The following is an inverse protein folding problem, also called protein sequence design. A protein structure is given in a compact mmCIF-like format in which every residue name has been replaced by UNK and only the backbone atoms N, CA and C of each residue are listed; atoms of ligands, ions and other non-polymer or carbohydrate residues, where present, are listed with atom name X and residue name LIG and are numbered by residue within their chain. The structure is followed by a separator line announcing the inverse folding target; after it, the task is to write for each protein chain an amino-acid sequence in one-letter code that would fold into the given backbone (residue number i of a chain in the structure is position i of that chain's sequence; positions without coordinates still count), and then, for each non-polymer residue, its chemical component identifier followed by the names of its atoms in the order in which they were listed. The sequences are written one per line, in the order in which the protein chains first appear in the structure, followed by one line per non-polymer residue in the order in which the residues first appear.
data_IF_440168076744
#
_entry.id   IF_440168076744
#
_cell.length_a   1.000
_cell.length_b   1.000
_cell.length_c   1.000
_cell.angle_alpha   90.00
_cell.angle_beta   90.00
_cell.angle_gamma   90.00
#
_symmetry.space_group_name_H-M   'P 1'
#
loop_
_entity.id
_entity.type
_entity.pdbx_description
1 polymer ?
#
# COMPACT_ATOMS: atom_id res chain seq x y z
N UNK A 1 22.25 15.28 4.88
CA UNK A 1 21.16 14.59 4.12
C UNK A 1 22.82 13.06 3.76
N UNK A 2 22.67 11.66 4.58
CA UNK A 2 23.66 10.71 4.12
C UNK A 2 22.72 10.46 2.69
N UNK A 3 23.53 9.79 1.96
CA UNK A 3 23.12 8.78 0.50
C UNK A 3 22.90 7.57 1.37
N UNK A 4 23.19 6.91 1.93
CA UNK A 4 23.01 5.30 2.56
C UNK A 4 21.57 4.83 2.20
N UNK A 5 21.78 3.90 1.33
CA UNK A 5 20.56 2.86 1.11
C UNK A 5 19.91 1.93 2.40
N UNK A 6 20.95 1.84 3.41
CA UNK A 6 20.77 0.60 4.42
C UNK A 6 20.33 1.31 5.34
N UNK A 7 20.12 2.76 5.54
CA UNK A 7 19.31 3.48 6.72
C UNK A 7 17.72 3.68 6.42
N UNK A 8 17.12 2.97 7.61
CA UNK A 8 16.18 2.73 7.35
C UNK A 8 15.03 3.95 7.05
N UNK A 9 15.72 4.74 7.34
CA UNK A 9 14.66 6.36 6.74
C UNK A 9 15.37 7.38 6.29
N UNK A 10 16.32 6.84 5.09
CA UNK A 10 17.12 8.12 4.69
C UNK A 10 16.12 9.11 3.91
N UNK A 11 17.02 10.10 3.45
CA UNK A 11 15.87 11.39 3.03
C UNK A 11 15.71 10.82 1.55
N UNK A 12 16.73 10.14 1.15
CA UNK A 12 16.46 9.93 -0.43
C UNK A 12 15.86 8.57 -0.97
N UNK A 13 15.96 7.34 0.40
CA UNK A 13 15.23 6.13 0.34
C UNK A 13 13.45 7.30 0.81
N UNK A 14 12.82 7.97 1.63
CA UNK A 14 11.63 8.43 1.73
C UNK A 14 11.22 9.47 0.13
N UNK A 15 12.13 9.89 -0.51
CA UNK A 15 11.98 10.61 -1.21
C UNK A 15 11.55 9.79 -2.69
N UNK A 16 12.44 9.00 -2.68
CA UNK A 16 12.24 8.07 -4.23
C UNK A 16 11.47 6.74 -3.80
N UNK A 17 11.27 6.28 -2.72
CA UNK A 17 10.81 4.66 -2.63
C UNK A 17 9.86 5.37 -2.06
N UNK A 18 9.12 6.24 -1.32
CA UNK A 18 8.06 6.91 -1.18
C UNK A 18 7.17 7.20 -2.29
N UNK A 19 8.16 7.74 -3.06
CA UNK A 19 7.30 7.92 -4.34
C UNK A 19 6.33 7.17 -4.96
N UNK A 20 7.28 6.00 -5.66
CA UNK A 20 6.74 4.95 -5.52
C UNK A 20 5.78 4.03 -5.18
N UNK A 21 6.09 4.03 -3.81
CA UNK A 21 5.12 3.87 -2.77
C UNK A 21 3.90 4.35 -2.65
N UNK A 22 3.74 5.43 -2.91
CA UNK A 22 2.39 6.44 -2.86
C UNK A 22 2.10 6.41 -4.33
N UNK A 23 2.65 6.42 -5.20
CA UNK A 23 2.06 6.26 -6.72
C UNK A 23 1.80 4.65 -6.90
N UNK A 24 2.42 3.91 -6.72
CA UNK A 24 1.74 2.54 -6.32
C UNK A 24 0.45 2.57 -5.68
N UNK A 25 0.51 2.79 -4.52
CA UNK A 25 -1.05 3.01 -3.86
C UNK A 25 -2.03 3.94 -4.54
N UNK A 26 -1.60 4.54 -4.40
CA UNK A 26 -2.61 5.76 -5.60
C UNK A 26 -3.30 5.59 -6.94
N UNK A 27 -2.55 5.73 -7.47
CA UNK A 27 -2.75 4.80 -8.90
C UNK A 27 -3.27 3.72 -9.38
N UNK A 28 -2.79 2.59 -8.57
CA UNK A 28 -3.09 1.26 -9.14
C UNK A 28 -3.82 0.23 -8.25
N UNK A 29 -3.94 0.84 -6.53
CA UNK A 29 -4.53 0.08 -5.69
C UNK A 29 -5.93 0.19 -6.36
N UNK A 30 -6.71 -1.10 -6.30
CA UNK A 30 -7.93 -1.13 -6.18
C UNK A 30 -8.93 -0.26 -5.74
N UNK A 31 -8.62 -0.36 -4.29
CA UNK A 31 -9.35 0.57 -3.29
C UNK A 31 -9.52 2.41 -3.83
N UNK A 32 -8.52 2.77 -4.41
CA UNK A 32 -8.26 3.98 -4.66
C UNK A 32 -8.96 4.16 -6.61
N UNK A 33 -8.43 3.45 -7.29
CA UNK A 33 -9.18 3.51 -8.44
C UNK A 33 -10.75 3.38 -8.58
N UNK A 34 -11.11 2.48 -7.43
CA UNK A 34 -12.80 2.89 -7.18
C UNK A 34 -13.41 3.72 -7.04
N UNK A 35 -12.52 4.19 -5.79
CA UNK A 35 -13.06 5.98 -5.43
C UNK A 35 -13.01 7.33 -6.59
N UNK A 36 -12.14 6.91 -7.46
CA UNK A 36 -11.95 7.82 -8.71
C UNK A 36 -12.95 7.50 -9.88
N UNK A 37 -13.18 6.28 -10.20
CA UNK A 37 -14.30 5.58 -10.74
C UNK A 37 -15.87 6.02 -10.51
N UNK A 38 -16.16 6.56 -8.93
CA UNK A 38 -17.27 6.39 -8.47
C UNK A 38 -17.35 8.09 -9.07
N UNK A 39 -16.76 8.94 -9.17
CA UNK A 39 -16.62 10.57 -9.56
C UNK A 39 -17.20 10.66 -10.98
N UNK A 40 -18.45 11.85 -11.01
CA UNK A 40 -19.06 12.44 -12.20
C UNK A 40 -18.03 12.46 -13.59
N UNK A 41 -16.54 12.91 -13.61
CA UNK A 41 -15.73 13.33 -14.24
C UNK A 41 -14.09 13.37 -13.70
N UNK A 42 -13.96 13.19 -14.97
CA UNK A 42 -11.84 13.25 -14.85
C UNK A 42 -12.01 14.18 -13.74
N UNK A 43 -11.93 15.45 -14.26
CA UNK A 43 -12.43 16.85 -13.22
C UNK A 43 -11.66 16.36 -11.76
N UNK A 44 -13.31 16.11 -11.56
CA UNK A 44 -13.57 15.97 -10.11
C UNK A 44 -12.95 14.65 -9.34
N UNK A 45 -12.07 13.79 -10.35
CA UNK A 45 -11.41 12.76 -9.85
C UNK A 45 -9.73 13.32 -9.29
N UNK A 46 -9.39 14.24 -10.77
CA UNK A 46 -7.98 14.67 -10.08
C UNK A 46 -8.38 15.93 -8.71
N UNK A 47 -9.12 16.59 -8.98
CA UNK A 47 -9.78 17.23 -7.65
C UNK A 47 -9.79 16.55 -6.13
N UNK A 48 -10.23 15.26 -6.78
CA UNK A 48 -10.23 14.34 -4.86
C UNK A 48 -8.78 14.07 -5.09
N UNK A 49 -7.98 14.09 -5.84
CA UNK A 49 -6.44 13.32 -5.79
C UNK A 49 -5.62 14.32 -5.15
N UNK A 50 -6.06 15.92 -5.33
CA UNK A 50 -5.38 17.16 -5.15
C UNK A 50 -5.49 16.82 -3.30
N UNK A 51 -6.63 17.37 -3.38
CA UNK A 51 -7.35 17.41 -1.69
C UNK A 51 -7.08 16.24 -0.83
N UNK A 52 -6.90 14.50 -1.42
CA UNK A 52 -6.61 13.88 -0.67
C UNK A 52 -4.94 13.92 -0.26
N UNK A 53 -3.95 14.30 -1.44
CA UNK A 53 -2.56 14.25 -0.92
C UNK A 53 -2.35 15.85 -0.43
N UNK A 54 -2.99 16.98 -0.32
CA UNK A 54 -2.52 18.08 0.83
C UNK A 54 -3.16 17.78 2.00
N UNK A 55 -4.37 16.71 2.12
CA UNK A 55 -5.29 16.39 3.22
C UNK A 55 -3.87 14.95 4.20
N UNK A 56 -3.72 14.21 3.40
CA UNK A 56 -2.48 13.22 3.66
C UNK A 56 -1.01 14.13 3.95
N UNK A 57 -0.33 15.10 3.55
CA UNK A 57 0.51 16.09 3.49
C UNK A 57 0.61 16.57 5.20
N UNK A 58 -0.77 17.16 5.52
CA UNK A 58 -1.00 17.81 6.38
C UNK A 58 -0.70 16.93 8.12
N UNK A 59 -1.72 15.60 7.59
CA UNK A 59 -1.79 14.58 8.61
C UNK A 59 -0.10 13.95 9.06
N UNK A 60 0.40 13.87 8.40
CA UNK A 60 1.28 13.07 8.33
C UNK A 60 2.50 14.05 8.99
N UNK A 61 2.43 15.21 8.61
CA UNK A 61 3.53 15.80 9.10
C UNK A 61 2.44 16.35 10.43
N UNK A 62 1.29 16.54 10.89
CA UNK A 62 0.93 16.16 12.98
C UNK A 62 1.58 14.91 13.19
N UNK A 63 1.74 13.80 12.43
CA UNK A 63 2.15 12.67 13.26
C UNK A 63 3.51 12.64 13.60
N UNK A 64 4.35 13.04 12.26
CA UNK A 64 5.76 13.64 12.60
C UNK A 64 5.89 14.51 14.11
N UNK A 65 5.03 15.79 13.96
CA UNK A 65 5.25 16.52 14.68
C UNK A 65 4.94 16.08 16.31
N UNK A 66 3.87 15.51 16.57
CA UNK A 66 3.53 14.54 17.55
C UNK A 66 4.75 12.99 18.11
N UNK A 67 5.80 13.01 16.97
CA UNK A 67 6.38 11.77 17.24
C UNK A 67 7.40 12.31 17.95
N UNK A 68 8.02 13.92 17.59
CA UNK A 68 9.32 14.83 17.80
C UNK A 68 8.72 14.94 19.33
N UNK A 69 7.44 15.71 19.52
CA UNK A 69 7.08 15.86 21.10
C UNK A 69 7.06 14.45 22.10
N UNK A 70 6.69 13.53 21.85
CA UNK A 70 7.08 12.25 22.77
C UNK A 70 8.34 11.56 22.48
N UNK A 71 9.29 11.64 22.15
CA UNK A 71 10.57 11.87 21.87
C UNK A 71 11.17 13.03 23.02
N UNK A 72 11.03 13.99 22.88
CA UNK A 72 11.89 14.90 23.68
C UNK A 72 10.79 14.46 25.42
N UNK A 73 9.74 14.20 25.35
CA UNK A 73 8.92 13.90 26.69
C UNK A 73 9.92 12.80 26.95
N UNK A 74 10.52 11.82 26.04
CA UNK A 74 11.42 10.29 27.06
C UNK A 74 12.69 10.25 26.71
N UNK A 75 13.11 11.53 26.35
CA UNK A 75 14.53 11.35 25.64
C UNK A 75 15.71 11.12 27.05
N UNK A 76 15.08 11.36 28.18
CA UNK A 76 15.79 11.18 29.18
C UNK A 76 15.12 10.13 30.38
N UNK A 77 14.33 9.48 29.85
CA UNK A 77 13.58 8.59 30.08
C UNK A 77 12.58 7.69 29.54
N UNK A 78 13.47 6.59 28.56
CA UNK A 78 13.10 5.86 27.94
C UNK A 78 11.87 4.41 28.84
N UNK A 79 10.48 4.49 27.89
CA UNK A 79 9.03 3.75 28.57
C UNK A 79 9.59 2.72 28.60
N UNK A 80 10.40 2.25 27.96
CA UNK A 80 10.39 0.84 27.07
C UNK A 80 11.50 0.02 27.97
N UNK A 81 12.34 0.63 27.70
CA UNK A 81 14.05 0.62 28.78
C UNK A 81 13.65 0.65 30.02
N UNK A 82 12.87 1.40 30.62
CA UNK A 82 12.37 1.22 31.99
C UNK A 82 10.93 0.39 32.20
N UNK A 83 10.21 -0.53 31.43
CA UNK A 83 9.38 -1.97 31.46
C UNK A 83 8.23 -1.08 31.45
N UNK A 84 7.66 0.26 31.54
CA UNK A 84 6.61 1.12 31.03
C UNK A 84 5.72 -0.17 30.19
N UNK A 85 6.53 -0.01 28.97
CA UNK A 85 5.57 -0.62 28.26
C UNK A 85 6.27 -2.01 27.01
N UNK A 86 5.55 -2.55 26.46
CA UNK A 86 6.50 -4.13 25.99
C UNK A 86 6.80 -3.59 24.33
N UNK A 87 5.83 -2.39 23.86
CA UNK A 87 6.72 -2.48 22.52
C UNK A 87 6.32 -1.16 21.85
N UNK A 88 7.48 -0.63 21.38
CA UNK A 88 7.21 0.90 20.88
C UNK A 88 5.91 1.62 20.25
N UNK A 89 5.31 0.87 19.50
CA UNK A 89 3.75 1.22 19.21
C UNK A 89 3.04 1.78 20.32
N UNK A 90 2.88 1.45 21.68
CA UNK A 90 2.54 2.31 22.94
C UNK A 90 3.08 3.57 23.05
N UNK A 91 4.13 3.50 22.97
CA UNK A 91 4.61 5.33 23.13
C UNK A 91 3.51 6.04 22.90
N UNK A 92 2.95 6.78 22.14
CA UNK A 92 1.56 7.37 21.65
C UNK A 92 0.93 7.23 22.56
N UNK A 93 -0.03 6.28 22.91
CA UNK A 93 -1.09 6.33 23.64
C UNK A 93 -0.48 6.51 25.55
N UNK A 94 0.72 5.72 25.50
CA UNK A 94 0.75 5.88 27.43
C UNK A 94 1.65 7.31 27.36
N UNK A 95 1.91 7.91 26.44
CA UNK A 95 2.16 9.58 26.40
C UNK A 95 1.14 10.29 26.59
N UNK A 96 0.02 9.86 25.63
CA UNK A 96 -1.41 10.90 26.09
C UNK A 96 -2.00 10.66 27.51
N UNK A 97 -2.25 9.17 28.00
CA UNK A 97 -2.41 8.83 29.28
C UNK A 97 -1.60 9.56 30.50
N UNK A 98 -0.51 9.85 30.23
CA UNK A 98 0.22 10.33 31.16
C UNK A 98 0.28 12.32 31.28
N UNK A 99 0.39 12.81 29.86
CA UNK A 99 0.43 13.77 29.81
C UNK A 99 -1.31 14.40 30.00
N UNK A 100 -2.46 14.20 29.29
CA UNK A 100 -3.83 14.57 29.30
C UNK A 100 -4.46 13.23 30.11
N UNK A 101 -4.35 12.56 30.80
CA UNK A 101 -5.13 11.23 31.92
C UNK A 101 -5.84 11.80 32.66
N UNK A 102 -5.51 13.15 34.08
CA UNK A 102 -5.97 14.34 34.41
C UNK A 102 -7.51 14.43 34.06
N UNK A 103 -7.28 14.55 32.64
CA UNK A 103 -8.77 15.20 32.25
C UNK A 103 -9.78 13.97 31.53
N UNK A 104 -10.74 13.84 32.41
CA UNK A 104 -11.93 12.36 31.95
C UNK A 104 -12.12 12.43 30.34
N UNK A 105 -12.25 11.25 30.13
CA UNK A 105 -12.64 11.62 28.80
C UNK A 105 -12.13 11.40 27.70
N UNK A 106 -10.70 12.31 27.40
CA UNK A 106 -9.86 12.67 26.82
C UNK A 106 -9.11 11.27 26.49
N UNK A 107 -8.48 10.21 26.66
CA UNK A 107 -7.72 9.43 26.74
C UNK A 107 -8.58 8.05 26.07
N UNK A 108 -9.79 8.08 26.44
CA UNK A 108 -10.88 7.21 25.84
C UNK A 108 -10.75 7.80 24.22
N UNK A 109 -11.45 9.44 24.23
CA UNK A 109 -11.72 9.70 22.70
C UNK A 109 -10.16 9.51 21.89
N UNK A 110 -9.24 9.44 22.30
CA UNK A 110 -7.90 9.34 21.93
C UNK A 110 -7.85 7.76 21.15
N UNK A 111 -8.02 6.63 22.11
CA UNK A 111 -8.02 5.44 21.81
C UNK A 111 -8.71 5.55 20.86
N UNK A 112 -10.33 5.32 21.20
CA UNK A 112 -11.46 5.45 20.14
C UNK A 112 -11.36 6.00 18.88
N UNK A 113 -10.75 7.22 18.62
CA UNK A 113 -10.46 7.31 17.15
C UNK A 113 -9.31 6.59 16.29
N UNK A 114 -8.42 6.16 16.92
CA UNK A 114 -7.33 4.99 16.77
C UNK A 114 -7.83 4.11 16.22
N UNK A 115 -8.82 3.20 17.26
CA UNK A 115 -9.49 2.49 16.76
C UNK A 115 -10.42 2.21 15.54
N UNK A 116 -11.28 3.58 15.74
CA UNK A 116 -11.95 4.03 13.98
C UNK A 116 -11.00 4.05 13.04
N UNK A 117 -10.46 4.65 13.20
CA UNK A 117 -9.49 4.65 12.02
C UNK A 117 -8.96 3.66 11.22
N UNK A 118 -8.43 2.40 12.59
CA UNK A 118 -8.04 1.36 11.92
C UNK A 118 -9.32 0.42 11.17
N UNK A 119 -9.69 0.39 11.97
CA UNK A 119 -11.60 -0.40 11.22
C UNK A 119 -11.90 0.56 10.24
N UNK A 120 -12.01 1.85 9.63
CA UNK A 120 -12.26 2.35 8.58
C UNK A 120 -11.15 1.63 7.65
N UNK A 121 -10.27 1.75 7.61
CA UNK A 121 -8.83 1.52 6.96
C UNK A 121 -9.67 -0.26 6.46
N UNK A 122 -9.51 -0.57 7.58
CA UNK A 122 -9.71 -2.46 7.37
C UNK A 122 -10.75 -2.39 6.67
N UNK A 123 -12.06 -2.36 6.78
CA UNK A 123 -13.21 -2.24 6.47
C UNK A 123 -13.57 -2.34 4.65
N UNK A 124 -12.29 -1.04 4.31
CA UNK A 124 -11.84 -0.68 2.96
C UNK A 124 -11.21 -1.61 2.38
N UNK A 125 -10.20 -2.54 2.96
CA UNK A 125 -9.34 -3.28 2.74
C UNK A 125 -10.49 -4.54 2.03
N UNK A 126 -11.43 -4.79 3.24
CA UNK A 126 -11.38 -6.48 2.91
C UNK A 126 -12.84 -6.19 1.65
N UNK A 127 -13.55 -4.98 1.74
CA UNK A 127 -14.35 -4.79 0.74
C UNK A 127 -13.89 -4.76 -0.49
N UNK A 128 -12.70 -3.95 -0.59
CA UNK A 128 -12.14 -4.10 -2.18
C UNK A 128 -11.49 -5.49 -2.45
N UNK A 129 -10.97 -6.34 -1.78
CA UNK A 129 -10.64 -7.65 -1.95
C UNK A 129 -11.31 -8.62 -2.69
N UNK A 130 -12.96 -8.51 -1.64
CA UNK A 130 -14.17 -9.15 -1.60
C UNK A 130 -14.51 -9.07 -3.35
N UNK A 131 -14.67 -7.62 -3.77
CA UNK A 131 -15.02 -7.03 -4.75
C UNK A 131 -13.96 -7.81 -6.10
N UNK A 132 -12.57 -7.45 -5.76
CA UNK A 132 -11.75 -8.29 -6.74
C UNK A 132 -11.98 -10.07 -6.97
N UNK A 133 -11.98 -10.33 -5.75
CA UNK A 133 -12.60 -11.49 -5.76
C UNK A 133 -13.45 -12.17 -6.72
N UNK A 134 -14.89 -11.38 -6.27
CA UNK A 134 -15.91 -11.83 -7.26
C UNK A 134 -15.66 -11.14 -8.42
N UNK A 135 -15.07 -10.12 -9.13
CA UNK A 135 -15.41 -9.56 -10.68
C UNK A 135 -14.04 -10.04 -11.50
N UNK A 136 -12.80 -10.36 -10.99
CA UNK A 136 -11.42 -11.16 -11.43
C UNK A 136 -11.53 -12.55 -11.54
N UNK A 137 -12.00 -13.13 -10.28
CA UNK A 137 -12.00 -14.59 -10.21
C UNK A 137 -13.65 -15.22 -10.68
N UNK A 138 -14.42 -15.03 -9.67
CA UNK A 138 -15.64 -15.65 -9.96
C UNK A 138 -16.39 -15.08 -11.16
N UNK A 139 -16.46 -14.06 -12.08
CA UNK A 139 -17.03 -13.71 -13.06
C UNK A 139 -16.09 -13.34 -14.40
N UNK A 140 -14.79 -13.07 -14.10
CA UNK A 140 -13.66 -13.21 -14.82
C UNK A 140 -13.45 -14.25 -15.58
N UNK A 141 -12.31 -14.82 -14.43
CA UNK A 141 -11.84 -16.35 -14.83
C UNK A 141 -12.76 -17.23 -14.76
N UNK A 142 -13.51 -17.77 -13.89
CA UNK A 142 -14.61 -19.02 -13.90
C UNK A 142 -15.65 -18.58 -14.50
N UNK A 143 -16.13 -17.00 -15.25
CA UNK A 143 -17.47 -16.95 -15.90
C UNK A 143 -18.48 -17.37 -15.57
N UNK A 144 -18.93 -17.36 -14.12
CA UNK A 144 -20.19 -18.04 -12.93
C UNK A 144 -20.76 -16.56 -13.41
N UNK A 145 -22.23 -16.41 -13.66
CA UNK A 145 -23.47 -15.34 -13.47
C UNK A 145 -23.83 -15.82 -12.03
N UNK A 146 -23.92 -15.34 -10.95
CA UNK A 146 -24.04 -15.32 -9.80
C UNK A 146 -25.55 -14.50 -10.07
N UNK A 147 -26.64 -14.59 -9.21
CA UNK A 147 -27.95 -14.09 -9.07
C UNK A 147 -27.46 -12.90 -7.69
N UNK A 148 -28.28 -12.00 -7.81
CA UNK A 148 -27.87 -10.89 -7.20
C UNK A 148 -27.66 -11.08 -5.17
N UNK A 149 -28.56 -11.95 -4.95
CA UNK A 149 -28.78 -12.84 -3.56
C UNK A 149 -27.34 -13.55 -3.48
N UNK A 150 -27.02 -14.36 -4.52
CA UNK A 150 -26.22 -15.63 -4.47
C UNK A 150 -24.79 -14.61 -3.96
N UNK A 151 -24.17 -13.64 -5.33
CA UNK A 151 -23.57 -12.61 -4.85
C UNK A 151 -23.21 -11.61 -3.96
N UNK A 152 -24.12 -11.31 -2.89
CA UNK A 152 -24.24 -10.63 -1.42
C UNK A 152 -23.84 -11.71 -0.84
N UNK A 153 -24.52 -12.98 -0.88
CA UNK A 153 -24.08 -13.67 0.43
C UNK A 153 -22.55 -14.14 0.17
N UNK A 154 -22.16 -14.26 -1.46
CA UNK A 154 -20.60 -14.70 -1.68
C UNK A 154 -19.55 -13.74 -0.76
N UNK A 155 -19.85 -12.40 -1.64
CA UNK A 155 -18.87 -11.04 -1.21
C UNK A 155 -18.86 -10.62 0.50
N UNK A 156 -20.06 -11.43 1.44
CA UNK A 156 -20.15 -11.12 2.53
C UNK A 156 -19.04 -12.16 3.24
N UNK A 157 -19.57 -13.65 2.56
CA UNK A 157 -18.18 -14.81 2.97
C UNK A 157 -16.90 -14.52 3.35
N UNK A 158 -16.89 -13.84 1.87
CA UNK A 158 -15.34 -13.61 1.72
C UNK A 158 -15.09 -12.72 2.70
N UNK A 159 -15.54 -11.68 3.27
CA UNK A 159 -15.22 -10.77 3.91
C UNK A 159 -14.91 -11.24 5.56
N UNK A 160 -15.66 -11.79 5.86
CA UNK A 160 -15.43 -12.85 7.00
C UNK A 160 -14.74 -13.91 7.26
N UNK A 161 -14.33 -14.33 5.96
CA UNK A 161 -13.41 -15.17 5.65
C UNK A 161 -11.85 -14.58 5.84
N UNK A 162 -11.77 -13.86 5.16
CA UNK A 162 -10.58 -12.50 5.72
C UNK A 162 -10.41 -12.02 6.35
N UNK A 163 -11.78 -11.86 7.54
CA UNK A 163 -11.42 -11.00 8.91
C UNK A 163 -10.83 -12.24 9.92
N UNK A 164 -11.80 -13.62 9.34
CA UNK A 164 -10.92 -14.82 10.22
C UNK A 164 -9.23 -14.71 9.87
N UNK A 165 -8.99 -15.13 8.77
CA UNK A 165 -7.83 -15.19 8.38
C UNK A 165 -6.66 -14.28 8.95
N UNK A 166 -7.10 -12.52 9.15
CA UNK A 166 -6.42 -11.24 9.82
C UNK A 166 -6.53 -11.49 10.96
N UNK A 167 -7.18 -12.00 11.84
CA UNK A 167 -7.11 -12.36 13.11
C UNK A 167 -6.60 -13.40 13.37
N UNK A 168 -6.09 -14.68 12.60
CA UNK A 168 -5.23 -15.56 13.02
C UNK A 168 -3.89 -15.27 12.60
N UNK A 169 -3.55 -14.24 11.36
CA UNK A 169 -2.46 -13.58 11.48
C UNK A 169 -1.85 -12.48 12.46
N UNK A 170 -2.71 -12.59 13.75
CA UNK A 170 -1.97 -11.84 14.59
C UNK A 170 -0.98 -12.48 15.76
N UNK A 171 -0.85 -13.74 15.37
CA UNK A 171 -0.20 -14.63 16.11
C UNK A 171 1.16 -14.70 15.83
N UNK A 172 1.12 -14.62 14.04
CA UNK A 172 2.61 -14.44 13.21
C UNK A 172 3.03 -12.93 13.84
N UNK A 173 2.10 -11.71 13.82
CA UNK A 173 2.46 -10.30 14.28
C UNK A 173 3.17 -10.12 15.41
N UNK A 174 2.65 -10.81 16.41
CA UNK A 174 3.46 -10.76 17.62
C UNK A 174 4.84 -11.68 17.89
N UNK A 175 5.04 -12.40 17.10
CA UNK A 175 6.88 -12.30 17.07
C UNK A 175 7.51 -11.58 16.14
N UNK A 176 6.77 -10.61 15.20
CA UNK A 176 7.67 -9.67 14.17
C UNK A 176 8.20 -8.22 14.89
N UNK A 177 8.89 -7.79 15.26
CA UNK A 177 9.65 -6.79 15.34
C UNK A 177 9.48 -5.53 14.28
N UNK A 178 8.82 -4.69 14.40
CA UNK A 178 8.82 -3.45 13.52
C UNK A 178 7.83 -4.01 12.75
N UNK A 179 6.12 -3.22 12.95
CA UNK A 179 5.24 -3.83 12.29
C UNK A 179 5.19 -2.64 10.69
N UNK A 180 5.44 -1.22 11.13
CA UNK A 180 5.94 -0.32 10.25
C UNK A 180 6.45 -1.35 8.78
N UNK A 181 7.46 -1.62 9.04
CA UNK A 181 8.43 -2.50 8.40
C UNK A 181 8.25 -3.39 7.42
N UNK A 182 7.50 -4.62 8.72
CA UNK A 182 6.56 -5.27 8.15
C UNK A 182 5.77 -5.21 6.99
N UNK A 183 5.04 -4.24 7.49
CA UNK A 183 3.45 -3.47 6.54
C UNK A 183 3.63 -2.97 5.32
N UNK A 184 5.25 -2.26 5.41
CA UNK A 184 5.44 -1.52 4.23
C UNK A 184 6.16 -2.34 3.37
N UNK A 185 7.24 -3.51 3.89
CA UNK A 185 7.63 -4.14 2.63
C UNK A 185 6.81 -5.94 2.02
N UNK A 186 5.38 -5.86 2.67
CA UNK A 186 4.52 -6.79 2.30
C UNK A 186 3.90 -5.88 1.02
N UNK A 187 3.76 -5.04 1.42
CA UNK A 187 2.84 -3.69 0.45
C UNK A 187 3.29 -4.05 -0.52
N UNK A 188 4.74 -3.32 -0.52
CA UNK A 188 5.98 -2.95 -1.70
C UNK A 188 5.85 -4.34 -2.41
N UNK A 189 5.85 -5.67 -2.37
CA UNK A 189 5.39 -6.74 -3.39
C UNK A 189 4.42 -6.25 -4.12
N UNK A 190 2.89 -6.13 -3.86
CA UNK A 190 1.87 -6.37 -4.35
C UNK A 190 2.03 -4.89 -4.82
N UNK A 191 2.32 -3.93 -4.64
CA UNK A 191 2.06 -2.43 -5.28
C UNK A 191 3.53 -2.12 -5.94
N UNK A 192 4.36 -2.78 -5.67
CA UNK A 192 5.81 -2.65 -6.53
C UNK A 192 5.45 -3.47 -8.15
N UNK A 193 5.09 -4.86 -8.18
CA UNK A 193 4.86 -5.54 -9.05
C UNK A 193 3.36 -4.76 -10.02
N UNK A 194 2.52 -4.23 -9.33
CA UNK A 194 1.08 -3.81 -10.39
C UNK A 194 1.39 -2.78 -10.65
N UNK A 195 1.84 -1.60 -10.08
CA UNK A 195 2.92 -0.20 -10.88
C UNK A 195 3.52 -0.67 -11.49
N UNK A 196 4.33 -1.86 -11.54
CA UNK A 196 5.35 -2.02 -12.69
C UNK A 196 4.61 -2.52 -14.20
N UNK A 197 3.67 -3.78 -14.11
CA UNK A 197 2.89 -3.94 -14.84
C UNK A 197 2.24 -2.97 -15.59
N UNK A 198 1.34 -2.10 -14.87
CA UNK A 198 0.81 -0.76 -15.32
C UNK A 198 1.68 -0.29 -15.78
N UNK A 199 2.85 0.34 -15.55
CA UNK A 199 3.65 0.77 -16.25
C UNK A 199 4.19 0.81 -17.67
N UNK A 200 4.23 -0.06 -17.29
CA UNK A 200 5.02 -1.24 -18.50
C UNK A 200 4.30 -1.00 -19.64
N UNK A 201 2.85 -1.20 -19.22
CA UNK A 201 1.54 -1.26 -20.42
C UNK A 201 1.21 0.03 -21.00
N UNK A 202 1.55 0.91 -20.00
CA UNK A 202 1.04 2.43 -20.44
C UNK A 202 2.70 3.04 -20.89
N UNK A 203 3.64 2.90 -21.26
CA UNK A 203 4.94 3.57 -21.43
C UNK A 203 5.70 2.60 -22.45
N UNK A 204 5.28 1.73 -22.63
CA UNK A 204 6.30 0.39 -23.70
C UNK A 204 5.34 -0.16 -24.68
N UNK A 205 5.28 0.39 -25.61
CA UNK A 205 4.39 0.35 -26.44
C UNK A 205 4.24 -1.63 -27.24
N UNK A 206 5.47 -1.85 -27.28
CA UNK A 206 5.75 -3.00 -28.03
C UNK A 206 5.66 -4.18 -26.75
N UNK A 207 5.39 -4.00 -25.20
CA UNK A 207 5.06 -4.79 -24.70
C UNK A 207 4.21 -5.96 -24.62
N UNK A 208 4.31 -7.08 -25.07
CA UNK A 208 3.41 -8.22 -24.80
C UNK A 208 3.15 -8.92 -23.52
N UNK A 209 1.30 -9.89 -23.50
CA UNK A 209 1.15 -10.41 -22.29
C UNK A 209 1.86 -11.56 -21.96
N UNK A 210 2.93 -11.70 -22.92
CA UNK A 210 3.71 -13.06 -21.97
C UNK A 210 4.99 -11.92 -21.65
N UNK A 211 5.72 -10.90 -21.77
CA UNK A 211 6.28 -10.19 -21.44
C UNK A 211 5.95 -9.24 -19.71
N UNK A 212 4.40 -8.86 -19.77
CA UNK A 212 3.87 -8.47 -18.75
C UNK A 212 3.90 -9.84 -17.88
N UNK A 213 3.24 -10.78 -18.08
CA UNK A 213 3.40 -11.63 -17.19
C UNK A 213 4.76 -12.29 -16.43
N UNK A 214 5.61 -12.62 -17.27
CA UNK A 214 7.49 -12.43 -17.15
C UNK A 214 8.12 -11.33 -15.64
N UNK A 215 7.28 -10.30 -16.19
CA UNK A 215 7.56 -8.86 -15.53
C UNK A 215 7.16 -9.37 -14.45
N UNK A 216 5.65 -9.17 -14.21
CA UNK A 216 4.80 -10.05 -13.21
C UNK A 216 6.10 -10.71 -12.01
N UNK A 217 5.89 -11.74 -12.65
CA UNK A 217 6.60 -12.93 -11.90
C UNK A 217 7.82 -12.15 -11.20
N UNK A 218 8.63 -11.46 -12.02
CA UNK A 218 10.05 -11.25 -11.63
C UNK A 218 10.23 -10.21 -10.40
N UNK A 219 8.89 -9.02 -10.79
CA UNK A 219 8.69 -8.01 -9.83
C UNK A 219 8.24 -8.67 -8.81
N UNK A 220 7.33 -9.71 -8.41
CA UNK A 220 7.44 -10.24 -7.42
C UNK A 220 7.74 -11.14 -6.55
N UNK A 221 8.59 -11.71 -7.07
CA UNK A 221 10.01 -12.61 -6.50
C UNK A 221 10.84 -11.85 -6.26
N UNK A 222 11.70 -10.96 -6.74
CA UNK A 222 12.23 -9.73 -6.28
C UNK A 222 12.03 -9.55 -5.30
N UNK A 223 11.18 -8.49 -5.49
CA UNK A 223 10.51 -7.55 -3.89
C UNK A 223 10.06 -8.70 -2.96
N UNK A 224 9.66 -9.85 -2.98
CA UNK A 224 9.50 -10.96 -2.18
C UNK A 224 10.60 -11.67 -1.50
N UNK A 225 11.61 -11.85 -2.21
CA UNK A 225 12.59 -12.01 -1.91
C UNK A 225 13.55 -11.45 -0.75
N UNK A 226 13.23 -9.77 -1.30
CA UNK A 226 14.19 -9.09 -0.27
C UNK A 226 13.22 -8.82 0.81
N UNK A 227 11.82 -8.44 0.54
CA UNK A 227 11.16 -8.46 1.89
C UNK A 227 10.97 -9.51 2.86
N UNK A 228 11.17 -10.84 2.36
CA UNK A 228 11.19 -12.07 3.41
C UNK A 228 12.37 -12.34 4.04
N UNK A 229 13.78 -12.00 3.00
CA UNK A 229 15.14 -12.32 3.49
C UNK A 229 15.23 -10.86 4.52
N UNK A 230 15.15 -9.54 4.45
CA UNK A 230 15.14 -8.68 5.36
C UNK A 230 14.43 -9.06 6.20
N UNK A 231 12.67 -9.64 6.66
CA UNK A 231 12.41 -9.83 7.80
C UNK A 231 13.24 -11.58 8.72
N UNK A 232 13.49 -12.29 7.63
CA UNK A 232 14.38 -13.17 8.47
C UNK A 232 15.37 -13.30 9.13
N UNK A 233 16.15 -12.13 8.52
CA UNK A 233 17.33 -12.17 8.94
C UNK A 233 17.02 -10.79 10.49
N UNK A 234 16.05 -9.59 10.48
CA UNK A 234 15.54 -9.09 11.37
C UNK A 234 15.20 -10.18 12.59
N UNK A 235 13.98 -10.48 12.30
CA UNK A 235 13.55 -12.29 13.03
C UNK A 235 14.67 -12.93 13.72
N UNK A 236 16.20 -13.17 13.03
CA UNK A 236 16.90 -13.54 13.87
C UNK A 236 18.25 -13.15 14.24
N UNK A 237 17.54 -12.21 14.50
CA UNK A 237 18.72 -10.70 15.30
C UNK A 237 19.53 -10.09 14.72
N UNK A 238 20.13 -10.97 13.35
CA UNK A 238 21.57 -10.59 12.42
C UNK A 238 21.06 -8.58 12.28
N UNK A 239 19.91 -8.23 12.39
CA UNK A 239 19.77 -6.60 11.91
C UNK A 239 18.69 -5.84 12.65
N UNK A 240 19.26 -5.01 13.56
CA UNK A 240 18.49 -4.26 14.46
C UNK A 240 17.84 -2.73 14.06
N UNK A 241 17.11 -2.75 14.76
CA UNK A 241 16.73 -0.82 14.67
C UNK A 241 17.92 -0.10 15.15
N UNK A 242 18.50 0.59 14.06
CA UNK A 242 19.24 1.54 14.89
C UNK A 242 18.28 2.91 15.40
N UNK A 243 18.38 2.82 16.50
CA UNK A 243 17.63 3.65 17.36
C UNK A 243 18.15 5.20 17.76
N UNK A 244 17.45 6.27 17.82
CA UNK A 244 18.26 7.17 18.18
C UNK A 244 18.62 7.44 19.69
N UNK A 245 19.72 7.94 20.45
CA UNK A 245 20.56 7.76 21.85
C UNK A 245 18.79 8.60 22.70
N UNK A 246 18.60 7.56 23.31
CA UNK A 246 18.04 8.00 24.73
C UNK A 246 18.84 7.40 25.76
N UNK A 247 18.58 8.27 27.11
CA UNK A 247 18.55 8.12 28.38
C UNK A 247 17.67 7.57 29.43
N UNK A 248 18.29 6.67 29.89
CA UNK A 248 17.54 6.41 31.59
C UNK A 248 17.85 7.23 32.70
N UNK A 249 18.96 7.78 32.63
CA UNK A 249 18.87 8.64 33.86
C UNK A 249 17.95 9.25 34.89
N UNK A 250 17.01 9.61 34.32
CA UNK A 250 16.51 10.07 35.14
C UNK A 250 14.86 9.09 35.47
N UNK A 251 14.95 7.88 35.24
CA UNK A 251 13.98 6.89 35.24
C UNK A 251 13.74 6.80 36.60
N UNK A 252 12.86 6.53 37.25
CA UNK A 252 12.65 5.81 38.97
C UNK A 252 13.18 4.52 39.00
N UNK A 253 13.25 3.59 37.72
CA UNK A 253 14.32 2.01 38.14
C UNK A 253 15.67 2.08 37.42
N UNK A 254 16.45 1.86 38.05
CA UNK A 254 17.32 1.29 37.78
C UNK A 254 17.87 0.33 36.98
N UNK A 255 17.93 0.78 36.02
CA UNK A 255 17.93 -0.15 34.36
C UNK A 255 19.44 0.38 33.69
N UNK A 256 19.96 -0.54 33.30
CA UNK A 256 21.19 -0.56 32.59
C UNK A 256 20.21 -0.71 30.55
N UNK A 257 20.80 0.31 29.84
CA UNK A 257 20.41 0.51 28.55
C UNK A 257 21.67 -0.94 28.07
N UNK A 258 20.78 -2.01 27.53
CA UNK A 258 21.91 -2.78 26.32
C UNK A 258 22.50 -2.10 25.13
N UNK A 259 23.71 -2.32 25.26
CA UNK A 259 24.58 -1.72 24.19
C UNK A 259 24.09 -2.77 23.39
N UNK A 260 23.30 -2.17 22.12
CA UNK A 260 22.99 -3.03 20.67
C UNK A 260 24.39 -3.13 20.16
N UNK A 261 25.55 -4.14 19.93
CA UNK A 261 26.23 -4.39 18.90
C UNK A 261 25.87 -4.82 17.39
N UNK A 262 26.24 -3.88 16.47
CA UNK A 262 26.09 -3.53 15.15
C UNK A 262 27.18 -4.18 14.26
N UNK A 263 27.64 -4.63 14.86
CA UNK A 263 29.20 -5.12 14.43
C UNK A 263 28.55 -6.39 13.00
N UNK A 264 28.07 -7.42 13.54
CA UNK A 264 27.73 -8.59 12.58
C UNK A 264 26.73 -8.03 11.63
N UNK A 265 26.03 -6.93 11.39
CA UNK A 265 25.33 -6.33 10.57
C UNK A 265 26.09 -6.68 8.83
N UNK A 266 27.07 -6.24 8.96
CA UNK A 266 27.99 -5.85 7.71
C UNK A 266 28.08 -7.36 6.86
N UNK A 267 27.87 -8.33 7.47
CA UNK A 267 28.27 -10.00 7.26
C UNK A 267 26.91 -10.21 6.62
N UNK A 268 25.54 -9.53 7.03
CA UNK A 268 24.20 -9.67 6.44
C UNK A 268 24.41 -9.40 4.78
N UNK A 269 23.68 -10.44 4.33
CA UNK A 269 23.67 -10.28 2.40
C UNK A 269 23.14 -8.77 2.41
N UNK A 270 23.76 -7.93 1.37
CA UNK A 270 23.49 -5.93 1.37
C UNK A 270 21.71 -5.88 0.86
N UNK A 271 21.21 -7.56 0.22
CA UNK A 271 19.65 -6.78 -0.36
C UNK A 271 18.69 -6.67 0.68
N UNK A 272 19.06 -7.43 1.87
CA UNK A 272 18.28 -7.94 3.14
C UNK A 272 18.62 -6.44 3.90
N UNK A 273 19.53 -5.95 3.81
CA UNK A 273 19.39 -4.51 4.71
C UNK A 273 19.15 -3.18 4.39
N UNK A 274 18.45 -3.26 2.86
CA UNK A 274 18.11 -2.18 2.52
C UNK A 274 17.03 -1.64 3.50
N UNK A 275 16.68 -0.11 3.05
CA UNK A 275 15.92 0.13 3.59
C UNK A 275 14.00 -0.23 2.97
N UNK A 276 13.48 -0.80 3.33
CA UNK A 276 11.97 -1.58 2.79
C UNK A 276 11.64 -0.19 1.69
N UNK A 277 11.86 1.07 1.83
CA UNK A 277 11.09 2.39 1.17
C UNK A 277 11.81 1.62 -0.59
N UNK A 278 13.01 1.22 -0.64
CA UNK A 278 13.67 0.62 -1.63
C UNK A 278 12.70 -0.89 -2.88
N UNK A 279 12.26 -1.58 -1.82
CA UNK A 279 11.78 -2.85 -2.08
C UNK A 279 10.49 -2.29 -3.61
N UNK A 280 9.94 -1.36 -3.01
CA UNK A 280 9.06 -1.02 -4.37
C UNK A 280 9.15 -0.61 -5.14
N UNK A 281 10.77 0.16 -5.37
CA UNK A 281 11.09 0.44 -6.51
C UNK A 281 11.84 -0.69 -7.38
N UNK A 282 12.36 -1.34 -6.65
CA UNK A 282 13.37 -2.71 -7.30
C UNK A 282 11.81 -3.78 -8.01
N UNK A 283 10.99 -3.68 -6.98
CA UNK A 283 10.04 -4.70 -7.33
C UNK A 283 9.54 -3.70 -9.01
N UNK A 284 9.18 -2.62 -9.16
CA UNK A 284 8.61 -1.99 -10.58
C UNK A 284 9.77 -2.04 -11.24
N UNK A 285 11.07 -1.73 -11.13
CA UNK A 285 12.29 -1.55 -12.05
C UNK A 285 12.36 -3.39 -12.86
N UNK A 286 12.54 -4.58 -11.71
CA UNK A 286 12.27 -5.54 -12.29
C UNK A 286 11.61 -5.68 -12.91
N UNK A 287 10.07 -5.69 -12.99
CA UNK A 287 9.06 -5.60 -13.89
C UNK A 287 9.14 -5.15 -15.39
N UNK A 288 9.70 -3.57 -15.31
CA UNK A 288 9.60 -2.86 -16.44
C UNK A 288 11.13 -3.62 -17.20
N UNK A 289 12.20 -4.15 -16.20
CA UNK A 289 13.41 -4.51 -16.69
C UNK A 289 12.77 -6.16 -18.15
N UNK A 290 12.54 -7.01 -17.25
CA UNK A 290 12.39 -8.54 -17.36
C UNK A 290 11.09 -8.60 -18.55
N UNK A 291 10.20 -7.49 -17.82
CA UNK A 291 8.69 -7.47 -18.90
C UNK A 291 8.85 -6.60 -20.31
N UNK A 292 10.14 -5.91 -20.48
CA UNK A 292 10.73 -4.99 -21.75
C UNK A 292 11.76 -6.21 -22.59
N UNK A 293 12.12 -6.79 -21.64
CA UNK A 293 13.20 -7.80 -22.04
C UNK A 293 12.28 -9.42 -22.94
N UNK A 294 11.59 -9.88 -22.18
CA UNK A 294 10.88 -10.82 -22.65
C UNK A 294 9.78 -10.18 -23.52
N UNK A 295 8.80 -9.33 -23.61
CA UNK A 295 8.75 -8.77 -25.05
C UNK A 295 9.50 -8.75 -26.08
N UNK A 296 10.45 -8.23 -26.36
CA UNK A 296 11.02 -8.26 -27.76
C UNK A 296 11.59 -9.76 -28.04
N UNK A 297 12.04 -10.99 -26.87
CA UNK A 297 12.01 -11.97 -27.08
C UNK A 297 10.83 -12.84 -27.55
N UNK A 298 10.00 -12.49 -27.21
CA UNK A 298 8.85 -13.23 -27.06
C UNK A 298 8.23 -13.02 -28.67
N UNK A 299 8.37 -11.95 -28.99
CA UNK A 299 7.69 -10.82 -30.42
C UNK A 299 7.25 -9.53 -29.84
N UNK A 300 7.91 -8.74 -30.12
CA UNK A 300 6.95 -7.73 -29.48
C UNK A 300 5.25 -7.15 -30.27
N UNK A 301 4.72 -6.72 -29.47
CA UNK A 301 2.95 -6.36 -30.07
C UNK A 301 3.48 -5.23 -31.03
N UNK A 302 1.90 -5.52 -31.96
CA UNK A 302 2.06 -4.81 -33.29
C UNK A 302 1.63 -3.34 -33.05
N UNK A 303 2.38 -2.67 -32.91
CA UNK A 303 1.69 -0.77 -32.22
C UNK A 303 0.39 -0.11 -33.11
N UNK A 304 0.79 -0.51 -34.27
CA UNK A 304 -0.19 0.13 -35.04
C UNK A 304 -1.70 -0.34 -34.55
N UNK A 305 -2.30 -1.38 -33.95
CA UNK A 305 -3.44 -1.86 -33.52
C UNK A 305 -3.86 -1.10 -31.98
N UNK A 306 -3.00 -0.58 -31.62
CA UNK A 306 -3.41 0.01 -29.80
C UNK A 306 -4.45 1.16 -29.82
N UNK A 307 -5.15 0.90 -28.84
CA UNK A 307 -6.04 2.57 -28.65
C UNK A 307 -4.85 3.37 -27.93
N UNK A 308 -4.68 4.54 -28.46
CA UNK A 308 -3.87 5.81 -27.49
C UNK A 308 -4.35 6.05 -26.53
N UNK A 309 -5.60 5.86 -26.32
CA UNK A 309 -6.29 6.41 -24.89
C UNK A 309 -5.31 5.49 -24.13
N UNK A 310 -5.09 4.41 -23.93
CA UNK A 310 -4.09 3.24 -22.82
C UNK A 310 -2.87 3.94 -23.03
N UNK A 311 -1.91 4.41 -23.49
CA UNK A 311 -0.97 4.70 -23.72
C UNK A 311 -0.45 5.86 -23.30
N UNK A 312 0.08 6.32 -22.53
CA UNK A 312 0.73 7.79 -22.20
C UNK A 312 1.27 9.01 -22.91
N UNK A 313 0.53 10.11 -22.36
CA UNK A 313 0.45 11.01 -23.61
C UNK A 313 2.23 11.02 -23.39
N UNK A 314 3.14 11.03 -22.53
CA UNK A 314 4.54 10.82 -22.79
C UNK A 314 5.16 10.43 -24.01
N UNK A 315 4.55 9.45 -24.57
CA UNK A 315 4.93 8.44 -25.22
C UNK A 315 4.38 8.87 -26.33
N UNK A 316 3.20 9.52 -26.69
CA UNK A 316 2.36 9.55 -28.09
C UNK A 316 3.51 10.53 -29.00
N UNK A 317 4.47 11.43 -29.10
CA UNK A 317 5.43 11.62 -29.91
C UNK A 317 6.16 10.63 -30.63
N UNK A 318 6.13 8.96 -30.00
CA UNK A 318 7.06 8.32 -30.41
C UNK A 318 5.90 6.80 -30.93
N UNK A 319 5.23 7.60 -31.66
CA UNK A 319 3.82 6.58 -31.62
C UNK A 319 4.10 6.84 -33.19
N UNK A 320 3.19 5.89 -34.31
CA UNK A 320 2.92 6.13 -35.41
C UNK A 320 1.64 7.01 -35.44
N UNK A 321 1.51 7.76 -36.86
CA UNK A 321 0.63 8.23 -36.80
C UNK A 321 -1.00 7.40 -37.20
N UNK A 322 -0.71 6.21 -37.72
CA UNK A 322 -2.01 5.46 -37.74
C UNK A 322 -2.61 4.70 -36.14
N UNK A 323 -2.16 5.00 -35.27
CA UNK A 323 -2.50 4.92 -33.51
C UNK A 323 -3.73 5.87 -33.37
N UNK A 324 -3.53 6.88 -34.35
CA UNK A 324 -4.01 8.38 -33.99
C UNK A 324 -5.06 8.56 -34.76
N UNK A 325 -5.65 7.40 -35.54
CA UNK A 325 -6.74 7.65 -36.40
C UNK A 325 -8.19 7.04 -35.36
N UNK A 326 -8.98 8.43 -35.70
CA UNK A 326 -10.62 7.68 -35.15
C UNK A 326 -11.25 6.33 -35.07
N UNK A 327 -10.79 5.36 -34.81
CA UNK A 327 -11.22 4.24 -34.41
C UNK A 327 -13.34 4.45 -34.84
N UNK A 328 -13.92 4.09 -35.48
CA UNK A 328 -15.16 3.79 -35.21
C UNK A 328 -15.75 3.24 -34.20
N UNK A 329 -16.37 3.39 -32.83
CA UNK A 329 -16.59 3.11 -31.66
C UNK A 329 -16.76 1.50 -31.61
N UNK A 330 -15.23 1.16 -31.53
CA UNK A 330 -15.45 -0.77 -30.75
C UNK A 330 -16.63 -0.31 -29.96
N UNK A 331 -18.05 -0.90 -29.39
CA UNK A 331 -18.76 -1.17 -28.30
C UNK A 331 -18.61 -1.38 -27.32
N UNK A 332 -17.62 -1.97 -27.08
CA UNK A 332 -17.00 -2.76 -25.99
C UNK A 332 -16.09 -2.13 -24.79
N UNK A 333 -15.64 -0.96 -25.28
CA UNK A 333 -14.75 -0.25 -24.14
C UNK A 333 -14.97 1.66 -24.26
N UNK A 334 -16.69 1.61 -24.25
CA UNK A 334 -16.88 3.42 -23.83
C UNK A 334 -16.18 3.06 -22.43
N UNK A 335 -15.93 4.90 -21.20
CA UNK A 335 -16.10 5.04 -20.16
C UNK A 335 -17.32 5.10 -19.65
N UNK A 336 -18.39 4.97 -20.73
CA UNK A 336 -20.00 4.87 -19.79
C UNK A 336 -20.08 3.57 -20.02
N UNK A 337 -19.34 2.48 -20.74
CA UNK A 337 -20.04 1.26 -19.66
C UNK A 337 -19.44 0.54 -18.45
N UNK A 338 -18.39 1.06 -18.17
CA UNK A 338 -18.00 1.08 -16.71
C UNK A 338 -18.48 1.63 -15.87
N UNK A 339 -18.70 3.08 -15.68
CA UNK A 339 -19.45 4.15 -15.06
C UNK A 339 -20.45 3.59 -15.17
N UNK A 340 -21.71 3.27 -16.52
CA UNK A 340 -23.35 2.34 -16.02
C UNK A 340 -23.22 1.44 -15.15
N UNK A 341 -22.09 0.47 -15.43
CA UNK A 341 -21.80 -0.42 -14.64
C UNK A 341 -21.83 -0.43 -13.46
N UNK A 342 -21.12 0.36 -12.54
CA UNK A 342 -20.80 0.70 -11.25
C UNK A 342 -22.23 1.86 -11.05
N UNK A 343 -22.41 2.45 -11.69
CA UNK A 343 -23.38 4.10 -11.54
C UNK A 343 -24.90 3.02 -11.47
N UNK A 344 -25.00 2.25 -12.80
CA UNK A 344 -26.75 0.99 -12.08
C UNK A 344 -26.62 0.52 -11.04
N UNK A 345 -25.48 0.18 -10.31
CA UNK A 345 -25.16 -1.35 -8.96
C UNK A 345 -25.50 0.19 -7.97
N UNK A 346 -24.90 1.24 -8.12
CA UNK A 346 -25.26 2.38 -7.08
C UNK A 346 -26.75 3.21 -7.06
N UNK A 347 -27.10 3.38 -8.29
CA UNK A 347 -28.85 4.14 -8.40
C UNK A 347 -30.01 2.67 -7.82
N UNK A 348 -29.70 1.62 -8.44
CA UNK A 348 -30.81 0.38 -7.78
C UNK A 348 -30.37 0.71 -6.56
N UNK A 349 -29.35 0.38 -5.70
CA UNK A 349 -29.47 1.14 -4.07
C UNK A 349 -29.53 2.11 -3.62
N UNK A 350 -30.35 3.15 -4.50
CA UNK A 350 -31.06 4.72 -4.29
C UNK A 350 -32.50 4.13 -4.36
N UNK A 351 -32.76 3.73 -5.49
CA UNK A 351 -34.30 3.57 -5.73
C UNK A 351 -34.94 2.45 -4.81
N UNK A 352 -34.30 1.65 -4.15
CA UNK A 352 -34.95 0.92 -2.95
C UNK A 352 -34.74 1.12 -2.04
N UNK A 353 -34.20 2.31 -1.60
CA UNK A 353 -34.23 2.88 -0.52
C UNK A 353 -35.28 3.94 -0.36
N UNK A 354 -35.82 4.58 -1.61
CA UNK A 354 -36.96 5.23 -1.53
C UNK A 354 -38.37 4.97 -1.80
N UNK A 355 -38.05 3.38 -2.18
CA UNK A 355 -39.04 2.51 -2.14
C UNK A 355 -39.54 1.87 -0.72
N UNK A 356 -38.78 2.29 0.10
CA UNK A 356 -38.95 1.46 1.30
C UNK A 356 -39.71 2.60 2.51
N UNK A 357 -39.72 3.86 2.03
CA UNK A 357 -39.96 5.11 2.87
C UNK A 357 -41.93 5.31 1.90
N UNK A 358 -42.33 4.54 1.45
CA UNK A 358 -43.90 4.96 1.12
C UNK A 358 -44.26 3.04 1.29
N UNK A 359 -44.49 2.33 2.74
CA UNK A 359 -45.52 0.95 2.84
C UNK A 359 -45.63 1.45 4.43
#
# INVERSE_FOLDING_TARGET
ITPSLYERQSFWAVLIGGFFYWTAFNSVNQTMVQRYMSLPSLKKGQQSIIIFTLGVVLFLSVCCFAGLLVFDFYRNCDPLNAGLISNDDQLLPIYVMQTVGHLQGIPGLFIAGVFGAALSSLSVVLNATALVFLQDIVRGSFKVKLSEKATNILVKSVIVLLGAVAMSLIFVLEKLSGILSVATSVTAIAGGTTCGIFTLGMLVPWSNTKGALAGAAAGAVMSGWISFGSQAAIGAGHIGPHKLNVSVSECLVNYTIPVLDYSGESEVFPLYRLSFHWITVIGVLSTLLVGTVTSFLTGPTVVKKMDVELLSPVIHRFLPKECFQPRSASPDFSRDSTAQTSIHLLANNREQTNDRDRY
#
